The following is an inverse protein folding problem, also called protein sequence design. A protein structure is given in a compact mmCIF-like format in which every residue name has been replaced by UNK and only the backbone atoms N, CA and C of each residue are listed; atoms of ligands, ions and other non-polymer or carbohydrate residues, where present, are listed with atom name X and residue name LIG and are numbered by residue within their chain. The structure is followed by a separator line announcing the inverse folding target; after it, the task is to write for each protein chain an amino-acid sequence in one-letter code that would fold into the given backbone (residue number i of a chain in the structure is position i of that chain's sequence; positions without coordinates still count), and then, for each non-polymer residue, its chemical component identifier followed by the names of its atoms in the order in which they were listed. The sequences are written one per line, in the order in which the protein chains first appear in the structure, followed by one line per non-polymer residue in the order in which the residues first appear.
data_IF_394349374449
#
_entry.id   IF_394349374449
#
_cell.length_a   1.000
_cell.length_b   1.000
_cell.length_c   1.000
_cell.angle_alpha   90.00
_cell.angle_beta   90.00
_cell.angle_gamma   90.00
#
_symmetry.space_group_name_H-M   'P 1'
#
loop_
_entity.id
_entity.type
_entity.pdbx_description
1 polymer ?
#
# COMPACT_ATOMS: atom_id res chain seq x y z
N UNK A 1 47.04 -15.04 16.36
CA UNK A 1 46.12 -15.12 16.71
C UNK A 1 46.03 -16.49 17.30
N UNK A 2 45.31 -16.44 18.30
CA UNK A 2 45.44 -17.49 19.42
C UNK A 2 44.80 -18.85 19.08
N UNK A 3 45.98 -19.65 19.25
CA UNK A 3 45.32 -21.11 18.86
C UNK A 3 43.78 -21.52 18.79
N UNK A 4 43.59 -21.32 19.71
CA UNK A 4 41.86 -21.40 20.25
C UNK A 4 40.85 -21.13 19.11
N UNK A 5 41.38 -19.40 19.14
CA UNK A 5 40.77 -18.84 18.23
C UNK A 5 40.86 -19.25 16.72
N UNK A 6 41.83 -19.88 16.18
CA UNK A 6 41.82 -20.43 15.16
C UNK A 6 41.33 -21.86 14.67
N UNK A 7 41.30 -22.67 15.94
CA UNK A 7 40.56 -23.88 15.99
C UNK A 7 39.01 -23.49 15.95
N UNK A 8 38.50 -22.50 16.53
CA UNK A 8 37.17 -22.33 16.40
C UNK A 8 36.56 -22.04 15.17
N UNK A 9 37.62 -21.18 14.45
CA UNK A 9 37.24 -20.98 13.40
C UNK A 9 36.86 -21.98 12.58
N UNK A 10 38.10 -22.89 12.07
CA UNK A 10 38.06 -23.82 11.77
C UNK A 10 36.78 -24.89 11.54
N UNK A 11 36.19 -25.07 12.75
CA UNK A 11 35.40 -26.20 13.36
C UNK A 11 33.69 -25.42 12.57
N UNK A 12 33.75 -23.75 12.70
CA UNK A 12 32.69 -23.07 12.03
C UNK A 12 32.49 -23.02 10.49
N UNK A 13 33.81 -23.44 10.20
CA UNK A 13 33.89 -23.41 8.62
C UNK A 13 33.04 -24.84 8.08
N UNK A 14 33.39 -25.47 9.34
CA UNK A 14 33.24 -27.03 8.88
C UNK A 14 31.58 -27.29 8.93
N UNK A 15 31.05 -26.60 10.08
CA UNK A 15 29.57 -26.46 10.07
C UNK A 15 29.07 -25.87 9.07
N UNK A 16 29.19 -25.01 8.85
CA UNK A 16 28.84 -23.98 7.64
C UNK A 16 28.45 -24.89 6.17
N UNK A 17 29.59 -25.50 5.72
CA UNK A 17 29.97 -26.22 4.64
C UNK A 17 28.89 -27.64 4.91
N UNK A 18 28.94 -28.05 5.88
CA UNK A 18 27.96 -29.05 6.17
C UNK A 18 26.37 -29.00 6.05
N UNK A 19 25.77 -27.31 6.64
CA UNK A 19 24.89 -26.83 5.90
C UNK A 19 24.07 -26.94 4.74
N UNK A 20 25.32 -25.80 4.41
CA UNK A 20 25.24 -25.53 2.43
C UNK A 20 25.07 -27.35 2.11
N UNK A 21 25.69 -28.02 2.27
CA UNK A 21 25.15 -29.38 1.18
C UNK A 21 23.97 -29.93 1.41
N UNK A 22 23.80 -29.95 3.13
CA UNK A 22 22.70 -30.38 3.86
C UNK A 22 21.13 -29.82 3.08
N UNK A 23 21.37 -28.48 3.23
CA UNK A 23 20.54 -27.64 2.16
C UNK A 23 20.21 -28.02 0.92
N UNK A 24 21.25 -28.17 0.42
CA UNK A 24 21.19 -28.38 -1.31
C UNK A 24 21.30 -29.91 -1.89
N UNK A 25 21.77 -30.91 -0.79
CA UNK A 25 21.68 -32.17 -1.62
C UNK A 25 20.57 -32.77 -0.77
N UNK A 26 20.09 -32.63 0.45
CA UNK A 26 19.01 -33.46 0.92
C UNK A 26 17.45 -33.03 1.20
N UNK A 27 16.73 -34.41 0.28
CA UNK A 27 15.45 -33.77 0.77
C UNK A 27 14.88 -32.89 1.41
N UNK A 28 15.08 -33.67 2.78
CA UNK A 28 14.73 -32.81 3.84
C UNK A 28 14.84 -31.31 4.00
N UNK A 29 16.12 -31.41 3.79
CA UNK A 29 17.17 -29.90 3.67
C UNK A 29 16.35 -29.39 2.88
N UNK A 30 16.00 -29.58 1.40
CA UNK A 30 15.19 -28.34 0.52
C UNK A 30 13.76 -28.26 0.76
N UNK A 31 12.95 -29.24 1.41
CA UNK A 31 11.42 -28.89 1.87
C UNK A 31 11.79 -28.25 3.34
N UNK A 32 12.65 -28.17 4.11
CA UNK A 32 12.81 -26.77 4.92
C UNK A 32 13.11 -25.58 4.25
N UNK A 33 14.03 -25.53 3.44
CA UNK A 33 14.11 -24.90 2.58
C UNK A 33 13.03 -23.85 2.07
N UNK A 34 12.49 -24.70 1.44
CA UNK A 34 11.54 -24.01 0.48
C UNK A 34 9.92 -23.38 1.35
N UNK A 35 9.93 -24.04 2.64
CA UNK A 35 8.70 -24.21 3.13
C UNK A 35 9.05 -22.79 3.87
N UNK A 36 10.04 -22.31 4.32
CA UNK A 36 11.12 -21.21 4.95
C UNK A 36 10.99 -20.07 4.24
N UNK A 37 10.99 -20.01 2.88
CA UNK A 37 11.39 -18.86 1.30
C UNK A 37 9.81 -18.70 1.29
N UNK A 38 8.98 -19.94 1.37
CA UNK A 38 7.26 -19.80 1.49
C UNK A 38 6.49 -18.56 2.35
N UNK A 39 7.16 -18.90 3.39
CA UNK A 39 6.56 -18.24 4.73
C UNK A 39 6.84 -16.61 4.49
N UNK A 40 8.13 -16.42 4.23
CA UNK A 40 9.01 -15.36 3.68
C UNK A 40 8.17 -14.26 2.92
N UNK A 41 8.31 -15.80 1.23
CA UNK A 41 7.41 -14.78 0.26
C UNK A 41 6.02 -14.04 1.12
N UNK A 42 5.47 -15.19 1.82
CA UNK A 42 3.91 -14.87 1.64
C UNK A 42 3.74 -13.75 3.02
N UNK A 43 4.48 -13.73 3.61
CA UNK A 43 4.75 -12.76 4.68
C UNK A 43 4.50 -11.39 3.82
N UNK A 44 5.87 -11.37 3.18
CA UNK A 44 6.35 -10.18 1.92
C UNK A 44 5.08 -9.54 1.43
N UNK A 45 4.47 -10.41 0.46
CA UNK A 45 3.38 -10.41 -0.09
C UNK A 45 2.01 -10.56 0.39
N UNK A 46 1.85 -10.64 1.55
CA UNK A 46 0.70 -10.15 2.46
C UNK A 46 0.97 -8.34 3.30
N UNK A 47 2.36 -8.25 3.01
CA UNK A 47 2.68 -7.16 3.46
C UNK A 47 2.35 -5.98 2.90
N UNK A 48 3.01 -6.18 1.34
CA UNK A 48 2.77 -5.86 0.09
C UNK A 48 0.81 -5.60 -0.12
N UNK A 49 0.65 -6.51 0.15
CA UNK A 49 -1.25 -6.52 0.06
C UNK A 49 -2.03 -5.82 1.11
N UNK A 50 -1.54 -5.86 1.65
CA UNK A 50 -2.20 -5.13 3.28
C UNK A 50 -1.89 -3.89 2.71
N UNK A 51 -0.45 -2.96 2.47
CA UNK A 51 -0.24 -1.66 2.53
C UNK A 51 -1.71 -1.21 0.90
N UNK A 52 -1.46 -1.89 -0.37
CA UNK A 52 -2.29 -1.56 -1.29
C UNK A 52 -3.40 -1.61 -0.77
N UNK A 53 -3.84 -2.87 -0.12
CA UNK A 53 -5.41 -2.33 0.07
C UNK A 53 -5.76 -1.42 1.21
N UNK A 54 -5.01 -1.28 2.19
CA UNK A 54 -5.22 0.23 2.76
C UNK A 54 -4.68 1.64 1.91
N UNK A 55 -4.40 1.33 1.07
CA UNK A 55 -3.84 2.70 -0.49
C UNK A 55 -5.39 2.79 -1.03
N UNK A 56 -6.10 1.88 -1.34
CA UNK A 56 -6.83 1.52 -2.25
C UNK A 56 -8.32 1.97 -1.42
N UNK A 57 -8.68 1.41 0.07
CA UNK A 57 -9.47 1.88 0.75
C UNK A 57 -9.39 2.90 1.41
N UNK A 58 -8.17 4.14 1.47
CA UNK A 58 -8.31 4.81 1.48
C UNK A 58 -8.87 5.67 0.58
N UNK A 59 -8.81 5.39 -0.62
CA UNK A 59 -8.91 6.41 -1.77
C UNK A 59 -10.33 6.36 -2.37
N UNK A 60 -10.74 5.00 -2.13
CA UNK A 60 -12.40 4.59 -2.10
C UNK A 60 -13.37 5.74 -0.84
N UNK A 61 -12.62 5.89 0.00
CA UNK A 61 -13.19 6.52 1.08
C UNK A 61 -13.23 8.29 0.52
N UNK A 62 -12.03 8.33 0.37
CA UNK A 62 -11.79 9.70 -0.51
C UNK A 62 -12.74 10.27 -1.41
N UNK A 63 -13.14 9.54 -2.39
CA UNK A 63 -13.66 9.23 -3.53
C UNK A 63 -15.19 9.58 -2.81
N UNK A 64 -15.39 8.35 -2.13
CA UNK A 64 -17.34 8.88 -1.10
C UNK A 64 -17.34 9.98 -0.90
N UNK A 65 -16.65 10.69 -0.24
CA UNK A 65 -16.58 11.69 0.74
C UNK A 65 -16.99 12.85 -0.36
N UNK A 66 -16.13 12.91 -1.39
CA UNK A 66 -15.95 13.64 -2.34
C UNK A 66 -17.12 13.56 -3.41
N UNK A 67 -17.85 12.64 -3.71
CA UNK A 67 -18.83 12.67 -4.36
C UNK A 67 -20.40 12.90 -3.61
N UNK A 68 -19.82 12.79 -2.69
CA UNK A 68 -21.06 13.07 -1.27
C UNK A 68 -21.38 14.81 -1.37
N UNK A 69 -20.24 15.43 -0.66
CA UNK A 69 -20.02 17.30 -1.00
C UNK A 69 -20.44 17.64 -2.45
N UNK A 70 -19.73 16.78 -3.75
CA UNK A 70 -20.25 17.21 -5.24
C UNK A 70 -21.63 17.35 -5.31
N UNK A 71 -22.63 16.55 -4.74
CA UNK A 71 -23.71 15.83 -4.93
C UNK A 71 -24.46 17.01 -4.36
N UNK A 72 -24.20 17.46 -3.39
CA UNK A 72 -25.01 18.68 -2.21
C UNK A 72 -24.51 19.79 -3.08
N UNK A 73 -23.07 19.96 -3.48
CA UNK A 73 -23.06 21.27 -4.48
C UNK A 73 -23.99 21.05 -5.79
N UNK A 74 -24.28 20.10 -6.02
CA UNK A 74 -25.03 19.76 -7.59
C UNK A 74 -26.61 20.37 -7.62
N UNK A 75 -26.82 20.01 -6.00
CA UNK A 75 -28.32 20.09 -5.90
C UNK A 75 -28.68 21.25 -5.45
N UNK A 76 -27.49 22.04 -5.10
CA UNK A 76 -27.92 23.53 -4.11
C UNK A 76 -27.41 24.56 -4.78
N UNK A 77 -26.37 24.53 -6.07
CA UNK A 77 -25.62 25.92 -6.58
C UNK A 77 -26.98 26.74 -7.22
N UNK A 78 -27.54 26.47 -7.97
CA UNK A 78 -28.64 27.10 -8.71
C UNK A 78 -29.75 27.58 -7.84
N UNK A 79 -29.26 27.13 -6.70
CA UNK A 79 -30.68 27.79 -5.39
C UNK A 79 -31.15 29.23 -5.11
N UNK A 80 -32.23 29.68 -5.46
CA UNK A 80 -32.47 31.04 -5.29
C UNK A 80 -32.41 31.32 -3.41
N UNK A 81 -32.47 30.73 -2.48
CA UNK A 81 -32.34 30.23 -1.11
C UNK A 81 -31.12 30.56 -0.60
N UNK A 82 -30.34 31.70 -0.05
CA UNK A 82 -29.17 31.85 0.54
C UNK A 82 -29.10 31.20 1.39
N UNK A 83 -29.59 30.47 2.24
CA UNK A 83 -29.48 29.25 2.88
C UNK A 83 -28.67 28.03 2.47
N UNK A 84 -29.56 27.78 1.26
CA UNK A 84 -29.01 26.52 0.23
C UNK A 84 -27.46 26.88 -0.03
N UNK A 85 -27.86 27.72 -0.73
CA UNK A 85 -26.47 27.99 -1.33
C UNK A 85 -25.31 28.66 -0.52
N UNK A 86 -25.54 28.68 0.49
CA UNK A 86 -24.62 28.25 1.95
C UNK A 86 -24.11 27.25 2.11
N UNK A 87 -24.99 26.12 1.82
CA UNK A 87 -24.85 24.88 2.13
C UNK A 87 -24.08 24.31 0.38
N UNK A 88 -24.17 25.21 -0.54
CA UNK A 88 -23.70 24.43 -1.89
C UNK A 88 -21.96 25.05 -1.66
N UNK A 89 -22.03 26.08 -0.85
CA UNK A 89 -20.54 26.70 -0.95
C UNK A 89 -19.17 25.95 -0.09
N UNK A 90 -20.05 25.54 1.00
CA UNK A 90 -19.50 24.78 2.13
C UNK A 90 -19.32 23.36 1.58
N UNK A 91 -20.09 22.75 0.96
CA UNK A 91 -19.37 21.35 0.26
C UNK A 91 -18.58 21.24 -0.44
N UNK A 92 -18.94 22.50 -1.77
CA UNK A 92 -17.73 22.83 -2.72
C UNK A 92 -15.95 23.17 -2.09
N UNK A 93 -16.49 23.74 -1.08
CA UNK A 93 -15.18 23.83 -0.06
C UNK A 93 -14.75 22.47 0.32
N UNK A 94 -15.70 21.54 0.73
CA UNK A 94 -14.96 20.29 1.54
C UNK A 94 -14.53 19.27 0.13
N UNK A 95 -15.78 19.37 -0.93
CA UNK A 95 -15.29 18.88 -1.89
C UNK A 95 -13.75 18.58 -2.42
N UNK A 96 -13.33 20.16 -2.81
CA UNK A 96 -12.26 21.10 -3.24
C UNK A 96 -11.07 20.68 -2.50
N UNK A 97 -11.04 20.48 -0.92
CA UNK A 97 -10.20 19.72 0.26
C UNK A 97 -10.10 18.95 -0.12
N UNK A 98 -10.71 17.68 -0.26
CA UNK A 98 -10.81 16.17 -0.94
C UNK A 98 -10.63 15.76 -1.82
N UNK A 99 -10.70 16.66 -3.14
CA UNK A 99 -9.87 16.66 -4.36
C UNK A 99 -8.20 16.88 -4.20
N UNK A 100 -7.81 17.84 -3.52
CA UNK A 100 -6.21 18.18 -3.68
C UNK A 100 -5.69 17.14 -2.50
N UNK A 101 -6.30 16.78 -1.15
CA UNK A 101 -6.12 15.68 -0.75
C UNK A 101 -5.78 14.48 -1.24
N UNK A 102 -6.77 14.17 -2.08
CA UNK A 102 -6.88 12.70 -2.86
C UNK A 102 -5.42 12.71 -4.15
N UNK A 103 -5.20 13.77 -4.72
CA UNK A 103 -4.43 13.69 -5.76
C UNK A 103 -3.22 13.28 -5.05
N UNK A 104 -2.99 14.70 -4.17
CA UNK A 104 -1.52 14.07 -3.37
C UNK A 104 -1.63 12.91 -2.92
N UNK A 105 -2.38 12.24 -2.38
CA UNK A 105 -2.41 10.93 -2.00
C UNK A 105 -2.08 10.11 -2.82
N UNK A 106 -2.88 9.78 -4.34
CA UNK A 106 -2.68 8.64 -5.21
C UNK A 106 -1.03 9.23 -5.98
N UNK A 107 -0.77 10.43 -5.87
CA UNK A 107 0.58 10.70 -6.68
C UNK A 107 1.90 10.05 -5.05
N UNK A 108 1.65 10.65 -4.24
CA UNK A 108 2.58 9.59 -3.30
C UNK A 108 2.44 8.22 -3.46
N UNK A 109 1.70 7.55 -3.19
CA UNK A 109 1.18 5.92 -3.49
C UNK A 109 1.04 5.42 -4.74
N UNK A 110 1.40 6.34 -5.63
CA UNK A 110 1.46 5.56 -7.10
C UNK A 110 2.65 4.01 -7.79
N UNK A 111 3.37 4.15 -6.59
CA UNK A 111 3.86 3.62 -6.69
C UNK A 111 3.15 1.66 -6.34
N UNK A 112 2.06 1.57 -5.43
CA UNK A 112 1.75 0.67 -4.58
C UNK A 112 0.77 0.22 -5.95
N UNK A 113 1.03 0.62 -7.14
CA UNK A 113 -0.39 0.32 -7.95
C UNK A 113 0.77 -0.75 -9.55
N UNK A 114 2.01 -0.27 -9.39
CA UNK A 114 2.87 -0.62 -10.41
C UNK A 114 2.45 -0.35 -11.46
N UNK A 115 1.57 1.14 -11.83
CA UNK A 115 1.19 0.66 -13.70
C UNK A 115 -0.27 0.35 -13.34
N UNK A 116 -0.64 -1.27 -12.46
CA UNK A 116 -2.17 -1.13 -12.45
C UNK A 116 -2.91 -0.74 -11.63
N UNK A 117 -3.86 0.18 -11.71
CA UNK A 117 -4.56 0.95 -10.82
C UNK A 117 -5.88 0.36 -11.14
N UNK A 118 -6.39 0.14 -9.98
CA UNK A 118 -7.72 -0.11 -10.53
C UNK A 118 -8.82 0.64 -10.65
N UNK A 119 -9.84 0.02 -11.69
CA UNK A 119 -10.72 0.45 -12.68
C UNK A 119 -11.47 1.66 -11.80
N UNK A 120 -12.23 1.00 -10.46
CA UNK A 120 -12.86 2.02 -9.53
C UNK A 120 -12.06 3.08 -8.79
N UNK A 121 -11.10 3.38 -8.89
CA UNK A 121 -10.41 4.57 -8.08
C UNK A 121 -9.69 4.99 -9.02
N UNK A 122 -9.96 6.30 -9.49
CA UNK A 122 -9.68 8.02 -10.36
C UNK A 122 -8.05 7.93 -10.07
N UNK A 123 -7.94 8.37 -11.24
CA UNK A 123 -6.31 8.77 -11.12
C UNK A 123 -6.09 10.65 -10.59
N UNK A 124 -7.34 10.92 -10.65
CA UNK A 124 -7.17 12.49 -9.98
C UNK A 124 -8.95 12.83 -9.93
N UNK A 125 -8.87 13.57 -8.48
CA UNK A 125 -10.28 14.45 -8.46
C UNK A 125 -10.23 15.87 -9.17
N UNK A 126 -11.22 15.38 -10.31
CA UNK A 126 -11.58 17.82 -10.72
C UNK A 126 -11.94 18.31 -9.23
N UNK A 127 -11.52 19.79 -9.58
CA UNK A 127 -12.32 20.74 -8.41
C UNK A 127 -13.05 21.06 -8.90
N UNK A 128 -13.94 21.09 -7.83
CA UNK A 128 -15.38 22.37 -8.41
C UNK A 128 -15.19 23.66 -8.65
N UNK A 129 -15.92 24.14 -9.68
CA UNK A 129 -16.09 25.71 -9.93
C UNK A 129 -17.57 25.98 -9.70
#
# INVERSE_FOLDING_TARGET
MNKVVVGLLCLLMVVLLFCTVFFSCFPVGRAMWNSWFFAVQKADDATAYSTRKQVEDTCRAMMTSYTSDSLIYQQYKDSENAEKLSWAEQAKMRANKTAASYNEYVLKNSFVWNGNVPADIRTSLPYLD
#
